data_IF_676911766798
#
_entry.id   IF_676911766798
#
_cell.length_a   1.000
_cell.length_b   1.000
_cell.length_c   1.000
_cell.angle_alpha   90.00
_cell.angle_beta   90.00
_cell.angle_gamma   90.00
#
_symmetry.space_group_name_H-M   'P 1'
#
loop_
_entity.id
_entity.type
_entity.pdbx_description
1 polymer ?
#
# COMPACT_ATOMS: atom_id res chain seq x y z
N UNK A 1 -0.26 10.04 -32.43
CA UNK A 1 1.20 10.07 -31.63
C UNK A 1 1.13 11.37 -30.63
N UNK A 2 1.20 12.13 -31.13
CA UNK A 2 1.15 13.44 -30.17
C UNK A 2 0.21 13.93 -29.48
N UNK A 3 -0.92 13.70 -29.57
CA UNK A 3 -1.98 14.15 -28.76
C UNK A 3 -2.04 12.84 -27.86
N UNK A 4 -1.71 11.85 -27.66
CA UNK A 4 -1.82 10.94 -26.72
C UNK A 4 -1.03 10.92 -26.31
N UNK A 5 0.41 11.52 -26.30
CA UNK A 5 1.38 11.31 -25.54
C UNK A 5 0.98 13.18 -24.43
N UNK A 6 0.32 13.52 -24.89
CA UNK A 6 -0.20 15.03 -24.22
C UNK A 6 -1.51 14.57 -23.31
N UNK A 7 -2.15 13.45 -23.07
CA UNK A 7 -3.63 13.20 -22.56
C UNK A 7 -2.13 12.22 -21.43
N UNK A 8 -1.29 11.63 -21.23
CA UNK A 8 -0.62 10.99 -20.24
C UNK A 8 0.16 11.86 -19.02
N UNK A 9 0.84 12.88 -19.98
CA UNK A 9 1.33 13.82 -19.18
C UNK A 9 1.44 15.09 -18.51
N UNK A 10 0.15 15.42 -18.56
CA UNK A 10 -0.46 16.22 -17.60
C UNK A 10 -2.00 16.12 -17.11
N UNK A 11 -1.67 16.23 -15.35
CA UNK A 11 -3.16 16.71 -14.82
C UNK A 11 -2.88 17.82 -14.16
N UNK A 12 -4.57 18.18 -14.53
CA UNK A 12 -4.94 19.13 -13.99
C UNK A 12 -5.45 19.16 -12.21
N UNK A 13 -4.94 19.84 -10.65
CA UNK A 13 -5.05 19.38 -9.63
C UNK A 13 -5.21 20.28 -8.69
N UNK A 14 -5.85 19.93 -7.45
CA UNK A 14 -5.17 20.85 -6.76
C UNK A 14 -5.07 19.75 -5.49
N UNK A 15 -4.37 20.07 -4.25
CA UNK A 15 -3.68 19.47 -3.43
C UNK A 15 -3.66 20.48 -2.07
N UNK A 16 -4.04 19.39 -1.09
CA UNK A 16 -4.10 20.22 0.15
C UNK A 16 -3.96 18.91 1.28
N UNK A 17 -3.60 19.26 2.06
CA UNK A 17 -3.56 18.03 3.76
C UNK A 17 -5.34 17.73 3.83
N UNK A 18 -5.28 16.51 4.25
CA UNK A 18 -6.34 15.47 4.98
C UNK A 18 -6.47 15.89 6.16
N UNK A 19 -6.59 16.71 7.34
CA UNK A 19 -6.28 16.42 8.46
C UNK A 19 -7.51 15.22 9.36
N UNK A 20 -8.78 15.91 8.67
CA UNK A 20 -9.76 14.66 9.25
C UNK A 20 -9.27 13.23 9.10
N UNK A 21 -8.89 12.73 7.67
CA UNK A 21 -7.85 11.46 7.76
C UNK A 21 -6.65 11.37 8.73
N UNK A 22 -5.97 11.99 8.81
CA UNK A 22 -4.72 12.08 9.89
C UNK A 22 -5.34 11.79 10.89
N UNK A 23 -6.32 12.86 11.23
CA UNK A 23 -6.43 12.77 13.16
C UNK A 23 -7.39 11.38 13.30
N UNK A 24 -7.86 10.51 12.60
CA UNK A 24 -8.43 8.89 12.97
C UNK A 24 -7.16 7.66 13.21
N UNK A 25 -5.82 8.31 12.73
CA UNK A 25 -4.42 7.38 13.04
C UNK A 25 -3.69 8.18 14.21
N UNK A 26 -4.21 9.30 14.56
CA UNK A 26 -3.54 10.25 16.13
C UNK A 26 -4.29 9.82 17.61
N UNK A 27 -3.55 8.85 18.09
CA UNK A 27 -3.96 7.90 19.05
C UNK A 27 -3.39 8.39 20.74
N UNK A 28 -3.45 8.04 21.69
CA UNK A 28 -2.82 8.20 22.62
C UNK A 28 -2.87 7.53 23.41
N UNK A 29 -3.50 5.92 23.18
CA UNK A 29 -3.29 4.93 24.13
C UNK A 29 -3.86 3.56 23.31
N UNK A 30 -2.79 2.13 23.59
CA UNK A 30 -2.96 1.19 22.22
C UNK A 30 -1.99 1.34 21.40
N UNK A 31 -2.64 1.10 20.30
CA UNK A 31 -2.17 1.75 18.83
C UNK A 31 -1.65 3.24 18.60
N UNK A 32 -0.90 3.47 18.43
CA UNK A 32 -0.51 4.82 18.79
C UNK A 32 0.56 5.22 17.09
N UNK A 33 0.91 4.39 16.23
CA UNK A 33 1.57 4.39 14.88
C UNK A 33 1.64 3.17 14.37
N UNK A 34 2.23 3.41 13.05
CA UNK A 34 2.73 2.14 11.89
C UNK A 34 2.86 2.58 10.99
N UNK A 35 3.54 2.06 9.98
CA UNK A 35 3.79 1.90 8.78
C UNK A 35 2.78 0.76 8.04
N UNK A 36 3.00 0.99 6.58
CA UNK A 36 2.12 0.48 5.70
C UNK A 36 1.37 1.78 5.09
N UNK A 37 -0.13 1.56 4.92
CA UNK A 37 -0.83 1.47 5.34
C UNK A 37 -2.10 0.90 3.97
N UNK A 38 -2.94 -0.25 3.80
CA UNK A 38 -3.69 -0.53 2.52
C UNK A 38 -5.03 -0.99 3.25
N UNK A 39 -5.84 -0.64 2.29
CA UNK A 39 -7.21 -0.23 2.12
C UNK A 39 -8.13 -1.07 1.65
N UNK A 40 -9.32 -2.16 1.92
CA UNK A 40 -10.07 -2.71 1.14
C UNK A 40 -11.29 -2.66 1.79
N UNK A 41 -12.27 -2.63 0.66
CA UNK A 41 -13.74 -3.15 1.57
C UNK A 41 -14.08 -4.17 1.70
N UNK A 42 -14.78 -4.79 2.99
CA UNK A 42 -14.92 -5.98 3.29
C UNK A 42 -15.93 -6.91 2.16
N UNK A 43 -16.41 -5.88 1.12
CA UNK A 43 -17.26 -6.65 0.01
C UNK A 43 -16.68 -6.34 -1.23
N UNK A 44 -15.10 -6.20 -1.46
CA UNK A 44 -14.44 -6.18 -2.24
C UNK A 44 -14.83 -5.54 -3.66
N UNK A 45 -15.53 -4.10 -3.35
CA UNK A 45 -15.60 -3.13 -3.80
C UNK A 45 -14.81 -2.16 -3.80
N UNK A 46 -13.69 -1.90 -5.25
CA UNK A 46 -12.56 -1.37 -4.81
C UNK A 46 -12.68 0.22 -5.57
N UNK A 47 -14.21 1.02 -5.57
CA UNK A 47 -14.31 1.85 -6.68
C UNK A 47 -13.99 3.34 -5.38
N UNK A 48 -14.23 4.49 -6.09
CA UNK A 48 -14.13 5.42 -5.18
C UNK A 48 -15.35 6.02 -4.74
N UNK A 49 -15.41 6.16 -2.99
CA UNK A 49 -16.72 6.22 -2.20
C UNK A 49 -17.40 4.33 -1.46
N UNK A 50 -16.87 3.07 -1.84
CA UNK A 50 -16.99 2.31 -1.64
C UNK A 50 -16.57 2.09 0.05
N UNK A 51 -16.25 2.70 0.60
CA UNK A 51 -15.93 2.91 1.96
C UNK A 51 -17.30 3.07 2.94
N UNK A 52 -18.22 4.36 2.02
CA UNK A 52 -19.89 4.52 2.71
C UNK A 52 -20.61 3.44 2.75
N UNK A 53 -20.34 2.16 1.67
CA UNK A 53 -21.22 1.19 1.69
C UNK A 53 -21.14 -0.03 2.32
N UNK A 54 -20.02 0.25 2.35
CA UNK A 54 -18.58 -1.20 3.31
C UNK A 54 -17.77 -0.69 4.42
N UNK A 55 -17.92 -1.78 5.01
CA UNK A 55 -16.55 -1.58 6.17
C UNK A 55 -15.20 -1.97 5.48
N UNK A 56 -14.37 -0.97 5.71
CA UNK A 56 -13.16 -0.97 5.26
C UNK A 56 -12.14 -1.59 6.35
N UNK A 57 -12.06 -2.79 5.99
CA UNK A 57 -10.26 -3.40 6.69
C UNK A 57 -9.18 -2.61 6.23
N UNK A 58 -8.33 -2.10 6.82
CA UNK A 58 -7.16 -1.61 6.95
C UNK A 58 -6.11 -2.62 7.60
N UNK A 59 -5.02 -2.56 7.34
CA UNK A 59 -3.54 -3.47 7.71
C UNK A 59 -2.20 -2.49 7.45
N UNK A 60 -1.20 -2.36 8.39
CA UNK A 60 -0.24 -2.19 8.95
C UNK A 60 0.79 -2.87 9.08
N UNK A 61 1.72 -2.64 8.86
CA UNK A 61 3.19 -3.22 8.75
C UNK A 61 3.44 -2.52 10.47
N UNK A 62 4.50 -2.70 10.40
CA UNK A 62 5.70 -2.59 12.00
C UNK A 62 4.59 -1.20 12.77
N UNK A 63 4.13 -1.67 14.13
CA UNK A 63 3.15 -0.88 14.29
C UNK A 63 3.48 -0.30 15.95
N UNK A 64 3.60 0.40 16.06
CA UNK A 64 3.76 0.99 17.72
C UNK A 64 2.78 0.82 18.64
N UNK A 65 2.36 -0.01 20.01
CA UNK A 65 1.93 0.20 20.90
C UNK A 65 2.04 0.61 22.37
N UNK A 66 1.25 1.45 22.88
CA UNK A 66 1.99 2.05 24.05
C UNK A 66 1.12 3.32 24.56
N UNK A 67 1.16 4.22 25.30
CA UNK A 67 0.33 4.95 26.38
C UNK A 67 1.44 6.34 25.83
N UNK A 68 0.45 7.50 25.57
CA UNK A 68 0.88 9.11 25.48
C UNK A 68 0.53 9.64 26.05
N UNK A 69 0.92 10.34 27.12
CA UNK A 69 0.24 11.88 28.54
C UNK A 69 0.91 13.11 27.46
N UNK A 70 0.11 13.83 27.38
CA UNK A 70 0.27 14.89 26.75
C UNK A 70 1.53 14.76 25.24
N UNK A 71 2.70 15.54 25.70
CA UNK A 71 3.77 15.17 24.42
C UNK A 71 4.70 14.29 24.81
N UNK A 72 4.41 13.26 26.09
CA UNK A 72 5.71 12.18 26.56
C UNK A 72 5.21 10.75 25.86
N UNK A 73 5.74 9.79 25.71
CA UNK A 73 5.56 8.71 25.25
C UNK A 73 5.93 8.00 26.60
N UNK A 74 4.81 7.16 27.34
CA UNK A 74 4.91 6.72 29.03
C UNK A 74 5.83 5.25 28.35
N UNK A 75 6.75 4.58 29.31
CA UNK A 75 7.37 3.40 29.86
C UNK A 75 6.65 2.23 29.14
N UNK A 76 6.84 1.46 28.46
CA UNK A 76 6.32 0.26 28.50
C UNK A 76 5.82 0.01 27.13
N UNK A 77 6.24 1.17 25.39
CA UNK A 77 6.23 1.28 24.63
C UNK A 77 6.32 -0.12 23.58
N UNK A 78 6.16 -0.53 22.81
CA UNK A 78 6.74 -1.87 22.36
C UNK A 78 6.33 -1.58 20.97
N UNK A 79 6.79 -2.48 19.66
CA UNK A 79 6.28 -2.42 18.10
C UNK A 79 6.36 -4.27 18.03
N UNK A 80 4.93 -3.93 17.56
CA UNK A 80 4.84 -5.29 16.72
C UNK A 80 5.17 -5.33 15.47
N UNK A 81 4.86 -6.44 14.00
CA UNK A 81 5.57 -6.60 12.78
C UNK A 81 4.20 -6.22 12.35
N UNK A 82 2.80 -6.67 12.35
CA UNK A 82 1.81 -6.39 11.94
C UNK A 82 0.33 -5.52 12.93
N UNK A 83 -0.25 -4.65 12.51
CA UNK A 83 -1.56 -5.02 12.94
C UNK A 83 -2.92 -4.93 12.08
N UNK A 84 -3.85 -4.61 12.43
CA UNK A 84 -5.44 -4.44 11.34
C UNK A 84 -6.24 -3.05 11.70
N UNK A 85 -6.78 -2.30 11.21
CA UNK A 85 -7.84 -1.19 11.61
C UNK A 85 -8.93 -1.87 10.53
N UNK A 86 -10.46 -1.82 11.70
CA UNK A 86 -11.64 -1.71 11.03
C UNK A 86 -12.25 -0.09 11.15
N UNK A 87 -12.60 0.31 9.62
CA UNK A 87 -12.94 1.75 9.72
C UNK A 87 -14.26 1.24 9.22
N UNK A 88 -15.58 1.52 10.25
CA UNK A 88 -16.93 1.48 9.49
C UNK A 88 -17.27 2.83 8.65
N UNK A 89 -18.67 2.82 7.80
CA UNK A 89 -18.91 3.25 7.48
C UNK A 89 -19.49 4.59 8.07
N UNK A 90 -19.66 4.88 9.43
CA UNK A 90 -19.75 6.02 10.45
C UNK A 90 -18.19 6.62 10.20
N UNK A 91 -17.55 6.09 9.66
CA UNK A 91 -16.00 6.75 10.10
C UNK A 91 -15.40 6.21 11.44
N UNK A 92 -16.09 5.39 11.99
CA UNK A 92 -15.48 5.12 13.49
C UNK A 92 -14.07 4.02 13.21
N UNK A 93 -12.96 4.40 13.81
CA UNK A 93 -12.04 3.14 13.43
C UNK A 93 -11.52 2.36 14.71
N UNK A 94 -11.35 1.02 14.60
CA UNK A 94 -10.84 0.70 15.83
C UNK A 94 -9.58 -0.57 15.40
N UNK A 95 -9.08 -0.44 16.29
CA UNK A 95 -7.16 -1.57 16.06
C UNK A 95 -7.41 -2.41 16.81
N UNK A 96 -6.87 -3.45 16.54
CA UNK A 96 -6.50 -4.79 16.14
C UNK A 96 -5.10 -5.56 16.67
N UNK A 97 -4.92 -6.50 17.33
CA UNK A 97 -3.53 -6.63 17.36
C UNK A 97 -4.01 -8.19 18.10
N UNK A 98 -3.07 -9.52 18.22
CA UNK A 98 -3.29 -10.33 19.28
C UNK A 98 -2.40 -10.25 20.04
N UNK A 99 -2.67 -11.05 21.59
CA UNK A 99 -1.91 -11.73 22.52
C UNK A 99 -1.34 -12.64 22.54
N UNK A 100 -0.20 -12.89 22.75
CA UNK A 100 0.40 -14.07 23.38
C UNK A 100 1.35 -13.81 24.14
N UNK A 101 1.03 -14.61 25.53
CA UNK A 101 1.37 -14.94 26.61
C UNK A 101 1.21 -13.16 27.17
N UNK A 102 0.27 -12.80 27.58
CA UNK A 102 0.15 -11.33 28.01
C UNK A 102 1.00 -10.24 27.49
N UNK A 103 1.44 -10.36 26.43
CA UNK A 103 1.69 -9.05 25.55
C UNK A 103 1.46 -9.32 24.13
N UNK A 104 0.93 -8.21 23.46
CA UNK A 104 0.55 -7.85 22.44
C UNK A 104 1.66 -8.55 21.54
N UNK A 105 1.01 -8.75 20.30
CA UNK A 105 2.01 -9.64 19.04
C UNK A 105 1.34 -9.33 17.61
N UNK A 106 1.91 -9.85 17.07
CA UNK A 106 1.39 -9.34 15.28
C UNK A 106 0.50 -10.31 15.30
N UNK A 107 -0.51 -9.75 14.61
CA UNK A 107 -1.62 -10.79 13.63
C UNK A 107 -1.19 -12.45 12.63
N UNK A 108 -0.01 -11.72 11.78
CA UNK A 108 0.16 -12.29 10.40
C UNK A 108 1.84 -12.90 11.30
N UNK A 109 2.02 -14.20 11.26
CA UNK A 109 3.74 -14.41 11.42
C UNK A 109 4.00 -15.55 10.42
N UNK A 110 4.73 -15.69 10.14
CA UNK A 110 5.28 -16.32 9.12
C UNK A 110 5.41 -17.65 9.81
N UNK A 111 5.08 -19.06 8.66
CA UNK A 111 4.59 -20.25 9.48
C UNK A 111 5.43 -21.57 8.52
N UNK A 112 5.59 -20.76 7.33
CA UNK A 112 5.44 -21.47 5.93
C UNK A 112 6.60 -22.59 5.93
N UNK A 113 7.04 -23.53 4.87
CA UNK A 113 8.21 -24.55 5.04
C UNK A 113 9.70 -23.59 5.30
N UNK A 114 10.11 -22.34 4.55
CA UNK A 114 11.16 -21.66 4.49
C UNK A 114 11.64 -20.87 5.23
N UNK A 115 10.30 -20.36 6.20
CA UNK A 115 10.81 -19.56 7.50
C UNK A 115 11.66 -20.08 8.54
N UNK A 116 12.30 -19.29 9.20
CA UNK A 116 13.30 -19.68 9.99
C UNK A 116 12.58 -18.82 11.35
N UNK A 117 13.47 -18.43 12.17
CA UNK A 117 13.15 -18.26 13.66
C UNK A 117 13.57 -16.54 13.25
N UNK A 118 12.96 -15.55 13.89
CA UNK A 118 13.32 -14.66 13.77
C UNK A 118 12.73 -13.63 12.24
N UNK A 119 11.91 -15.00 11.57
CA UNK A 119 11.27 -13.95 10.52
C UNK A 119 10.21 -13.28 10.92
N UNK A 120 9.76 -12.03 10.50
CA UNK A 120 8.78 -11.63 10.17
C UNK A 120 7.88 -11.26 9.40
N UNK A 121 6.49 -11.11 9.12
CA UNK A 121 5.86 -9.79 7.84
C UNK A 121 5.86 -8.72 8.31
N UNK A 122 6.24 -8.05 7.03
CA UNK A 122 5.76 -6.84 6.46
C UNK A 122 4.61 -7.09 5.61
N UNK A 123 3.84 -6.40 5.78
CA UNK A 123 2.61 -6.41 4.67
C UNK A 123 2.56 -5.55 3.34
N UNK A 124 2.18 -6.08 2.59
CA UNK A 124 1.99 -5.61 1.10
C UNK A 124 0.85 -5.37 0.92
N UNK A 125 -0.15 -5.17 -0.34
CA UNK A 125 -1.67 -4.67 -0.92
C UNK A 125 -2.04 -5.85 -0.97
N UNK A 126 -3.40 -6.27 -1.07
CA UNK A 126 -3.94 -6.84 -1.27
C UNK A 126 -5.24 -6.66 -1.97
N UNK A 127 -6.59 -7.91 -1.58
CA UNK A 127 -7.74 -7.70 -2.46
C UNK A 127 -8.53 -8.75 -1.60
N UNK A 128 -9.94 -8.18 -1.92
CA UNK A 128 -10.98 -9.23 -1.74
C UNK A 128 -11.86 -9.82 -2.91
N UNK A 129 -11.47 -11.11 -2.46
CA UNK A 129 -12.41 -12.30 -4.03
C UNK A 129 -13.85 -12.23 -4.36
N UNK A 130 -14.18 -12.67 -5.15
CA UNK A 130 -15.50 -12.61 -5.56
C UNK A 130 -15.95 -14.04 -4.10
N UNK A 131 -15.02 -14.76 -3.94
CA UNK A 131 -15.39 -15.49 -2.81
C UNK A 131 -15.84 -14.79 -1.29
N UNK A 132 -15.26 -13.69 -0.82
CA UNK A 132 -14.96 -12.77 0.36
C UNK A 132 -14.25 -13.07 0.96
N UNK A 133 -13.18 -13.83 0.45
CA UNK A 133 -11.96 -14.07 1.24
C UNK A 133 -11.36 -13.05 0.89
N UNK A 134 -10.40 -12.38 2.14
CA UNK A 134 -9.16 -11.88 2.10
C UNK A 134 -7.88 -11.92 1.80
N UNK A 135 -7.33 -11.45 0.62
CA UNK A 135 -5.96 -12.03 0.23
C UNK A 135 -5.30 -10.62 0.55
N UNK A 136 -3.53 -10.92 1.15
CA UNK A 136 -2.92 -9.90 1.73
C UNK A 136 -1.51 -10.42 1.25
N UNK A 137 -0.53 -9.78 0.74
CA UNK A 137 0.71 -10.03 0.39
C UNK A 137 1.91 -10.20 1.72
N UNK A 138 2.47 -11.03 1.74
CA UNK A 138 3.25 -11.14 2.91
C UNK A 138 5.03 -11.03 2.45
N UNK A 139 5.09 -9.90 2.96
CA UNK A 139 6.98 -9.48 2.55
C UNK A 139 7.76 -10.15 4.05
N UNK A 140 8.18 -11.19 3.58
CA UNK A 140 8.51 -12.31 4.33
C UNK A 140 10.21 -11.66 5.23
N UNK A 141 10.07 -11.01 6.22
CA UNK A 141 11.61 -9.96 6.15
C UNK A 141 12.14 -10.69 7.82
N UNK A 142 13.60 -10.33 7.57
CA UNK A 142 14.85 -10.64 8.64
C UNK A 142 15.52 -9.18 9.27
N UNK A 143 15.65 -9.36 10.01
CA UNK A 143 16.84 -8.20 10.44
C UNK A 143 18.06 -8.66 10.29
N UNK A 144 18.62 -7.63 9.86
CA UNK A 144 20.54 -8.06 9.36
C UNK A 144 21.25 -7.36 10.73
N UNK A 145 22.20 -8.31 11.53
CA UNK A 145 23.14 -7.47 12.77
C UNK A 145 23.82 -6.51 11.97
N UNK A 146 23.40 -5.38 12.80
CA UNK A 146 24.22 -4.34 12.75
C UNK A 146 24.00 -3.41 11.45
N UNK A 147 22.49 -3.54 10.69
CA UNK A 147 22.30 -2.74 9.75
C UNK A 147 22.05 -1.36 10.00
N UNK A 148 21.36 -1.23 11.16
CA UNK A 148 21.12 0.30 12.03
C UNK A 148 19.39 0.23 11.45
N UNK A 149 18.90 1.41 10.66
CA UNK A 149 17.63 1.93 10.31
C UNK A 149 17.33 0.70 9.22
N UNK A 150 18.11 0.51 8.48
CA UNK A 150 17.64 -0.22 7.12
C UNK A 150 18.78 -1.82 7.35
N UNK A 151 18.80 -2.53 8.96
CA UNK A 151 19.04 -3.64 8.98
C UNK A 151 18.11 -4.86 8.81
N UNK A 152 17.32 -4.89 7.50
CA UNK A 152 16.68 -5.69 7.30
C UNK A 152 16.99 -6.14 5.62
N UNK A 153 16.12 -7.76 5.73
CA UNK A 153 16.32 -8.28 4.20
C UNK A 153 15.14 -8.59 4.14
N UNK A 154 14.52 -8.92 2.88
CA UNK A 154 13.48 -9.67 2.49
C UNK A 154 13.81 -11.33 2.03
N UNK A 155 13.50 -11.97 2.71
CA UNK A 155 13.56 -13.60 2.55
C UNK A 155 12.83 -14.32 1.64
N UNK A 156 11.66 -13.57 1.71
CA UNK A 156 10.42 -14.39 0.54
C UNK A 156 9.28 -13.88 -0.10
N UNK A 157 8.52 -13.84 -0.40
CA UNK A 157 7.40 -12.73 -0.53
C UNK A 157 5.80 -14.45 -0.40
N UNK A 158 4.89 -14.25 0.01
CA UNK A 158 4.03 -14.81 0.40
C UNK A 158 2.38 -14.54 0.28
N UNK A 159 1.65 -15.26 0.02
CA UNK A 159 0.36 -14.91 0.05
C UNK A 159 -0.43 -15.26 1.41
N UNK A 160 -1.20 -14.21 2.27
CA UNK A 160 -1.75 -14.54 3.04
C UNK A 160 -3.14 -14.15 2.93
N UNK A 161 -4.21 -15.55 3.22
CA UNK A 161 -5.72 -15.67 3.05
C UNK A 161 -6.34 -15.80 4.12
N UNK A 162 -6.93 -14.61 4.44
CA UNK A 162 -7.92 -14.97 5.58
C UNK A 162 -9.08 -15.52 4.67
N UNK A 163 -9.96 -16.18 5.79
CA UNK A 163 -11.48 -16.77 4.98
C UNK A 163 -12.46 -15.84 5.29
N UNK A 164 -13.72 -15.82 4.60
CA UNK A 164 -15.07 -15.12 4.46
C UNK A 164 -15.27 -15.20 5.68
N UNK A 165 -15.49 -13.74 6.00
CA UNK A 165 -16.48 -13.35 7.12
C UNK A 165 -15.41 -13.56 8.74
N UNK A 166 -14.63 -14.12 8.28
CA UNK A 166 -13.00 -13.67 9.36
C UNK A 166 -13.37 -12.41 10.12
N UNK A 167 -13.84 -12.26 11.60
CA UNK A 167 -13.43 -10.95 12.30
C UNK A 167 -12.00 -10.47 12.52
N UNK A 168 -11.18 -9.41 12.96
CA UNK A 168 -10.16 -9.06 13.44
C UNK A 168 -10.29 -9.63 14.97
N UNK A 169 -9.27 -10.07 15.35
CA UNK A 169 -7.57 -10.34 14.81
C UNK A 169 -7.30 -10.96 13.91
N UNK A 170 -8.16 -11.77 13.13
CA UNK A 170 -8.19 -12.82 12.22
C UNK A 170 -7.31 -13.90 12.96
N UNK A 171 -7.87 -14.74 13.68
CA UNK A 171 -7.48 -16.04 14.47
C UNK A 171 -7.30 -17.16 13.24
N UNK A 172 -8.11 -17.15 12.50
CA UNK A 172 -7.29 -18.44 11.52
C UNK A 172 -7.18 -17.52 10.14
N UNK A 173 -6.15 -18.08 9.52
CA UNK A 173 -5.78 -17.97 7.83
C UNK A 173 -5.08 -18.91 7.85
N UNK A 174 -4.09 -18.98 6.36
CA UNK A 174 -3.41 -19.66 6.09
C UNK A 174 -2.42 -19.15 4.93
N UNK A 175 -1.44 -19.87 4.30
CA UNK A 175 -0.27 -19.05 3.68
C UNK A 175 0.19 -19.81 2.45
N UNK A 176 0.77 -18.94 1.58
CA UNK A 176 1.44 -19.65 0.51
C UNK A 176 2.12 -18.78 -0.02
N UNK A 177 3.57 -19.90 0.10
CA UNK A 177 4.80 -18.84 -0.33
C UNK A 177 5.07 -18.62 -2.12
N UNK A 178 5.06 -17.42 -2.71
CA UNK A 178 4.81 -17.31 -4.10
C UNK A 178 6.51 -17.21 -4.32
N UNK A 179 6.59 -18.21 -5.62
CA UNK A 179 7.62 -18.43 -6.18
C UNK A 179 8.50 -17.88 -6.62
N UNK A 180 8.12 -16.89 -7.03
CA UNK A 180 8.69 -15.91 -7.85
C UNK A 180 10.31 -15.26 -7.18
N UNK A 181 10.26 -14.81 -6.38
CA UNK A 181 11.00 -14.34 -5.92
C UNK A 181 12.67 -15.14 -5.45
N UNK A 182 12.16 -16.49 -5.34
CA UNK A 182 13.42 -17.35 -5.64
C UNK A 182 14.25 -17.33 -7.28
N UNK A 183 13.23 -16.92 -8.43
CA UNK A 183 13.73 -17.31 -9.45
C UNK A 183 14.37 -15.88 -10.02
N UNK A 184 14.13 -14.81 -9.41
CA UNK A 184 15.38 -13.22 -10.12
C UNK A 184 14.88 -12.39 -9.04
N UNK A 185 14.86 -12.61 -7.51
CA UNK A 185 14.71 -11.71 -6.49
C UNK A 185 13.33 -10.79 -6.74
N UNK A 186 12.17 -11.50 -7.46
CA UNK A 186 11.32 -10.26 -7.64
C UNK A 186 10.24 -10.47 -6.43
N UNK A 187 9.56 -9.42 -6.23
CA UNK A 187 8.70 -9.49 -5.07
C UNK A 187 7.31 -8.63 -5.75
N UNK A 188 6.29 -9.13 -5.46
CA UNK A 188 5.00 -8.52 -5.56
C UNK A 188 4.12 -8.52 -4.65
N UNK A 189 3.15 -7.48 -4.69
CA UNK A 189 2.42 -6.82 -3.79
C UNK A 189 2.59 -5.56 -2.85
N UNK A 190 3.36 -4.73 -3.74
CA UNK A 190 3.83 -3.25 -3.72
C UNK A 190 2.03 -2.86 -3.83
N UNK A 191 1.20 -2.99 -4.49
CA UNK A 191 -0.10 -3.05 -4.80
C UNK A 191 -0.58 -3.51 -5.58
N UNK A 192 -1.73 -3.32 -5.83
CA UNK A 192 -2.89 -4.15 -6.50
C UNK A 192 -3.85 -3.40 -7.05
N UNK A 193 -4.71 -3.64 -8.15
CA UNK A 193 -5.36 -3.58 -9.25
C UNK A 193 -6.83 -4.48 -9.22
N UNK A 194 -7.54 -4.11 -8.53
CA UNK A 194 -8.83 -5.09 -9.38
C UNK A 194 -9.11 -5.03 -10.39
N UNK A 195 -9.62 -5.55 -11.81
CA UNK A 195 -9.79 -4.58 -12.66
C UNK A 195 -11.35 -6.00 -13.44
N UNK A 196 -12.10 -6.27 -12.63
CA UNK A 196 -13.39 -7.11 -12.42
C UNK A 196 -15.06 -6.18 -12.44
N UNK A 197 -15.82 -6.98 -12.78
CA UNK A 197 -17.20 -6.33 -12.68
C UNK A 197 -17.39 -5.98 -11.20
N UNK A 198 -17.37 -7.64 -10.35
CA UNK A 198 -17.52 -7.51 -8.91
C UNK A 198 -17.23 -6.54 -8.42
N UNK A 199 -15.83 -6.04 -8.61
CA UNK A 199 -14.70 -5.16 -7.94
C UNK A 199 -15.13 -3.02 -8.42
N UNK A 200 -16.61 -3.44 -9.00
CA UNK A 200 -16.80 -2.39 -9.55
C UNK A 200 -15.97 -1.12 -10.36
N UNK A 201 -15.01 -2.05 -10.78
CA UNK A 201 -13.78 -1.12 -11.92
C UNK A 201 -15.47 -0.96 -13.72
N UNK A 202 -14.68 0.30 -13.67
CA UNK A 202 -15.16 1.23 -15.08
C UNK A 202 -15.13 0.30 -16.06
N UNK A 203 -13.89 -0.35 -16.43
CA UNK A 203 -13.50 -0.98 -17.88
C UNK A 203 -12.92 -2.50 -17.45
N UNK A 204 -13.65 -3.28 -17.09
CA UNK A 204 -13.07 -4.87 -16.36
C UNK A 204 -13.32 -5.27 -17.62
N UNK A 205 -11.20 -5.88 -17.28
CA UNK A 205 -11.28 -7.56 -17.99
C UNK A 205 -10.93 -8.63 -17.42
N UNK A 206 -11.07 -8.77 -16.33
CA UNK A 206 -11.54 -9.94 -15.07
C UNK A 206 -10.36 -9.69 -14.60
N UNK A 207 -9.13 -9.53 -14.56
CA UNK A 207 -7.87 -9.87 -14.05
C UNK A 207 -7.36 -8.78 -12.78
N UNK A 208 -6.72 -9.46 -12.14
CA UNK A 208 -6.46 -8.93 -10.64
C UNK A 208 -5.23 -8.86 -11.24
N UNK A 209 -4.59 -7.15 -11.47
CA UNK A 209 -2.90 -6.53 -11.49
C UNK A 209 -2.00 -6.80 -10.33
N UNK A 210 -1.07 -7.18 -10.46
CA UNK A 210 -0.20 -7.36 -9.33
C UNK A 210 0.95 -6.70 -9.89
N UNK A 211 1.58 -5.69 -8.76
CA UNK A 211 2.46 -4.65 -8.85
C UNK A 211 3.58 -5.30 -7.81
N UNK A 212 4.65 -5.32 -8.55
CA UNK A 212 6.22 -5.63 -7.79
C UNK A 212 6.96 -4.56 -7.88
N UNK A 213 7.83 -4.09 -7.03
CA UNK A 213 9.19 -3.04 -7.56
C UNK A 213 10.45 -4.41 -7.15
N UNK A 214 11.80 -4.04 -7.82
CA UNK A 214 13.15 -4.48 -8.20
C UNK A 214 13.92 -3.58 -8.32
N UNK A 215 14.96 -3.94 -7.92
CA UNK A 215 16.71 -3.66 -7.92
C UNK A 215 16.27 -2.16 -7.51
N UNK A 216 18.13 -1.42 -7.49
CA UNK A 216 17.81 -0.08 -6.57
C UNK A 216 17.02 0.91 -7.11
N UNK A 217 17.45 1.18 -8.29
CA UNK A 217 15.89 1.95 -9.22
C UNK A 217 14.71 2.48 -8.93
N UNK A 218 14.34 1.26 -8.27
CA UNK A 218 13.17 0.51 -7.84
C UNK A 218 12.23 0.53 -8.94
N UNK A 219 12.32 -0.11 -10.08
CA UNK A 219 11.69 -0.52 -11.29
C UNK A 219 10.48 -1.03 -11.27
N UNK A 220 9.22 -0.30 -11.58
CA UNK A 220 8.34 -1.35 -11.48
C UNK A 220 8.10 -2.89 -12.60
N UNK A 221 7.57 -3.50 -11.76
CA UNK A 221 6.99 -4.71 -12.31
C UNK A 221 5.55 -5.10 -12.33
N UNK A 222 4.70 -5.85 -13.33
CA UNK A 222 3.62 -6.04 -13.31
C UNK A 222 3.52 -7.71 -13.63
N UNK A 223 2.72 -8.13 -13.28
CA UNK A 223 1.93 -9.49 -13.38
C UNK A 223 0.14 -8.99 -13.06
N UNK A 224 -0.42 -10.29 -13.28
CA UNK A 224 -2.03 -10.25 -13.60
C UNK A 224 -2.22 -11.69 -13.78
N UNK A 225 -3.26 -12.18 -13.17
CA UNK A 225 -4.09 -13.62 -12.64
C UNK A 225 -5.93 -13.47 -12.68
N UNK A 226 -6.42 -14.33 -12.73
CA UNK A 226 -7.89 -14.36 -12.90
C UNK A 226 -8.06 -14.18 -11.40
N UNK A 227 -8.78 -13.41 -10.47
CA UNK A 227 -9.01 -13.77 -8.94
C UNK A 227 -9.21 -15.68 -8.51
N UNK A 228 -9.86 -16.37 -9.42
CA UNK A 228 -10.10 -17.10 -8.97
C UNK A 228 -8.97 -18.37 -8.98
N UNK A 229 -7.78 -17.97 -9.92
CA UNK A 229 -6.70 -18.59 -10.15
C UNK A 229 -5.61 -17.77 -9.07
N UNK A 230 -5.83 -16.78 -8.49
CA UNK A 230 -4.36 -16.13 -7.46
C UNK A 230 -3.62 -17.08 -7.30
N UNK A 231 -4.17 -18.08 -6.29
CA UNK A 231 -3.39 -19.10 -5.77
C UNK A 231 -2.50 -20.44 -6.74
N UNK A 232 -2.87 -20.36 -8.04
CA UNK A 232 -2.46 -20.97 -9.27
C UNK A 232 -1.06 -20.38 -9.89
N UNK A 233 -0.32 -20.41 -9.04
CA UNK A 233 1.25 -19.27 -9.79
C UNK A 233 1.59 -20.03 -11.22
N UNK A 234 0.82 -20.65 -11.56
CA UNK A 234 1.34 -21.26 -12.95
C UNK A 234 0.58 -20.86 -14.18
N UNK A 235 -0.61 -20.37 -13.36
CA UNK A 235 -1.93 -19.56 -14.40
C UNK A 235 -1.14 -17.75 -14.72
N UNK A 236 -0.05 -17.47 -13.69
CA UNK A 236 -0.01 -16.01 -13.43
C UNK A 236 0.84 -15.91 -14.88
N UNK A 237 0.43 -14.51 -15.52
CA UNK A 237 1.26 -14.12 -16.44
C UNK A 237 1.81 -12.29 -16.32
N UNK A 238 3.16 -12.50 -17.04
CA UNK A 238 3.82 -10.97 -16.57
C UNK A 238 4.47 -10.28 -17.89
N UNK A 239 3.81 -8.91 -17.19
CA UNK A 239 3.98 -8.00 -18.50
C UNK A 239 5.53 -8.00 -19.17
N UNK A 240 5.71 -8.28 -20.24
CA UNK A 240 7.35 -8.29 -21.08
C UNK A 240 7.59 -6.59 -21.64
N UNK A 241 6.53 -5.66 -21.60
CA UNK A 241 6.69 -5.04 -22.25
C UNK A 241 5.94 -4.50 -23.45
N UNK A 242 5.38 -5.63 -23.99
CA UNK A 242 4.62 -5.70 -25.45
C UNK A 242 3.23 -6.66 -25.27
N UNK A 243 3.51 -7.45 -24.26
CA UNK A 243 2.24 -8.60 -24.40
C UNK A 243 2.70 -9.28 -22.51
N UNK A 244 1.36 -10.06 -22.80
CA UNK A 244 1.19 -11.32 -21.46
C UNK A 244 2.68 -12.05 -21.84
N UNK A 245 3.54 -12.69 -20.80
CA UNK A 245 4.40 -14.17 -20.97
C UNK A 245 3.93 -14.69 -19.49
N UNK A 246 3.97 -16.54 -19.89
CA UNK A 246 3.84 -16.61 -18.58
C UNK A 246 5.21 -17.13 -18.23
N UNK A 247 6.46 -16.96 -18.44
CA UNK A 247 7.55 -16.85 -17.95
C UNK A 247 8.30 -15.52 -16.83
N UNK A 248 8.26 -15.80 -15.97
CA UNK A 248 8.40 -14.86 -14.81
C UNK A 248 9.87 -13.87 -15.21
N UNK A 249 10.84 -14.73 -15.91
CA UNK A 249 12.16 -14.29 -16.21
C UNK A 249 12.06 -13.11 -17.69
N UNK A 250 11.34 -13.35 -18.56
CA UNK A 250 10.85 -11.88 -19.59
C UNK A 250 10.49 -10.64 -18.84
N UNK A 251 9.91 -10.78 -18.01
CA UNK A 251 9.08 -9.76 -17.40
C UNK A 251 10.27 -8.33 -17.39
N UNK A 252 9.91 -7.70 -17.99
CA UNK A 252 10.21 -6.13 -18.23
C UNK A 252 10.03 -5.00 -16.85
N UNK A 253 11.13 -3.79 -17.44
CA UNK A 253 11.00 -2.72 -16.15
C UNK A 253 9.52 -2.15 -16.84
N UNK A 254 9.02 -1.55 -16.05
CA UNK A 254 7.35 -0.98 -16.99
C UNK A 254 7.78 0.25 -16.84
N UNK A 255 8.30 0.86 -15.50
CA UNK A 255 8.97 2.48 -15.27
C UNK A 255 10.14 2.11 -13.81
N UNK A 256 10.20 3.19 -13.61
CA UNK A 256 11.18 3.51 -12.33
C UNK A 256 10.80 4.79 -11.28
N UNK A 257 11.93 4.61 -10.12
CA UNK A 257 11.32 5.82 -9.08
C UNK A 257 10.37 5.60 -8.71
N UNK A 258 9.68 4.23 -8.55
CA UNK A 258 8.08 4.19 -7.92
C UNK A 258 8.71 4.02 -5.96
N UNK A 259 7.73 3.10 -5.30
CA UNK A 259 8.38 2.96 -4.38
C UNK A 259 8.13 1.41 -3.56
N UNK A 260 8.65 1.04 -2.39
CA UNK A 260 7.90 -0.13 -2.10
C UNK A 260 6.57 -0.40 -1.99
N UNK A 261 5.91 0.55 -1.68
CA UNK A 261 4.17 0.79 -1.48
C UNK A 261 3.78 1.95 -2.59
N UNK A 262 2.79 1.54 -3.28
CA UNK A 262 2.06 2.40 -4.64
C UNK A 262 0.51 2.16 -4.89
N UNK A 263 -0.05 2.69 -5.20
CA UNK A 263 -1.29 2.83 -5.32
C UNK A 263 -2.01 3.04 -6.86
N UNK A 264 -2.97 2.09 -7.31
CA UNK A 264 -3.36 2.29 -8.98
C UNK A 264 -4.75 2.42 -8.75
N UNK A 265 -5.58 3.64 -9.64
CA UNK A 265 -6.88 3.92 -9.35
C UNK A 265 -7.48 4.34 -10.80
N UNK A 266 -8.08 3.96 -11.36
CA UNK A 266 -8.55 4.36 -12.23
C UNK A 266 -9.06 5.80 -12.74
N UNK A 267 -9.07 6.56 -13.18
CA UNK A 267 -9.65 7.98 -12.76
C UNK A 267 -10.79 8.15 -13.76
N UNK A 268 -11.63 9.12 -13.82
CA UNK A 268 -13.20 9.33 -14.60
C UNK A 268 -12.71 9.24 -16.03
N UNK A 269 -12.04 10.03 -16.38
CA UNK A 269 -11.24 10.06 -17.92
C UNK A 269 -11.09 8.81 -18.12
N UNK A 270 -10.91 7.91 -17.52
CA UNK A 270 -10.64 6.50 -18.32
C UNK A 270 -8.61 6.29 -18.04
N UNK A 271 -8.20 7.38 -17.71
CA UNK A 271 -7.08 7.03 -17.34
C UNK A 271 -6.44 6.26 -16.11
N UNK A 272 -5.29 5.35 -16.13
CA UNK A 272 -4.87 5.24 -14.63
C UNK A 272 -4.03 5.76 -14.30
N UNK A 273 -4.04 6.22 -12.92
CA UNK A 273 -2.94 7.37 -12.14
C UNK A 273 -2.24 5.44 -10.75
N UNK A 274 -1.08 5.84 -11.33
CA UNK A 274 0.04 5.03 -10.56
C UNK A 274 0.20 5.90 -9.90
N UNK A 275 0.06 6.02 -8.41
CA UNK A 275 0.75 6.94 -7.32
C UNK A 275 1.59 5.92 -6.53
N UNK A 276 2.52 6.67 -5.79
CA UNK A 276 3.92 6.61 -5.13
C UNK A 276 4.77 7.77 -4.63
N UNK A 277 5.65 7.15 -3.26
CA UNK A 277 6.61 7.86 -3.18
C UNK A 277 7.25 8.06 -3.95
N UNK A 278 8.34 9.19 -4.67
CA UNK A 278 9.33 9.67 -6.05
C UNK A 278 10.66 9.01 -4.91
N UNK A 279 11.31 7.99 -6.16
CA UNK A 279 12.90 7.75 -5.21
C UNK A 279 12.38 6.82 -3.97
N UNK A 280 11.43 6.68 -3.89
CA UNK A 280 10.88 5.26 -2.61
C UNK A 280 10.97 6.08 -1.36
N UNK A 281 11.62 7.22 -1.00
CA UNK A 281 11.89 7.75 -0.31
C UNK A 281 12.33 9.80 -0.15
N UNK A 282 12.29 9.94 -1.39
CA UNK A 282 11.82 11.08 -2.09
C UNK A 282 10.77 12.12 -1.40
N UNK A 283 11.05 13.69 -1.40
CA UNK A 283 10.92 14.23 -0.85
C UNK A 283 8.84 14.78 -0.95
N UNK A 284 8.52 14.10 -2.40
CA UNK A 284 7.31 14.50 -3.75
C UNK A 284 6.46 13.16 -3.43
N UNK A 285 5.38 13.53 -3.40
CA UNK A 285 4.03 12.11 -3.64
C UNK A 285 4.28 12.78 -5.07
N UNK A 286 4.08 11.70 -5.69
CA UNK A 286 4.09 11.71 -6.97
C UNK A 286 2.69 10.69 -7.76
N UNK A 287 2.45 10.67 -9.19
CA UNK A 287 2.26 9.98 -10.17
C UNK A 287 2.59 9.82 -11.28
N UNK A 288 2.67 8.99 -12.13
CA UNK A 288 2.18 8.76 -13.61
C UNK A 288 0.89 8.52 -14.05
N UNK A 289 0.17 8.82 -15.14
CA UNK A 289 -0.78 8.66 -16.13
C UNK A 289 -0.20 7.17 -17.26
N UNK A 290 -1.72 6.52 -17.04
CA UNK A 290 -1.57 5.06 -17.81
C UNK A 290 -2.49 5.09 -18.78
N UNK A 291 -2.57 4.34 -19.98
CA UNK A 291 -4.28 4.33 -20.76
C UNK A 291 -4.63 2.95 -20.44
N UNK A 292 -4.12 2.19 -19.50
CA UNK A 292 -4.05 1.12 -19.33
C UNK A 292 -3.50 0.55 -17.96
N UNK A 293 -3.77 -0.44 -17.07
CA UNK A 293 -3.16 -0.76 -15.46
C UNK A 293 -1.29 -1.07 -16.04
N UNK A 294 -1.17 -1.51 -17.49
CA UNK A 294 0.18 -1.97 -17.77
C UNK A 294 0.91 -0.43 -17.80
N UNK A 295 0.53 0.32 -18.48
CA UNK A 295 1.30 1.31 -19.11
C UNK A 295 0.80 1.92 -20.60
N UNK A 296 1.68 1.88 -21.05
CA UNK A 296 2.23 2.74 -21.03
C UNK A 296 2.73 4.37 -20.05
N UNK A 297 3.22 4.51 -19.01
CA UNK A 297 3.12 5.21 -18.27
C UNK A 297 3.97 6.71 -18.80
N UNK A 298 3.12 7.74 -18.58
CA UNK A 298 3.84 9.26 -18.86
C UNK A 298 4.56 9.21 -17.74
N UNK A 299 5.13 10.88 -18.04
CA UNK A 299 6.08 11.61 -17.05
C UNK A 299 5.71 11.66 -15.98
N UNK A 300 6.52 11.99 -14.96
CA UNK A 300 6.34 12.05 -13.47
C UNK A 300 5.23 13.31 -13.06
N UNK A 301 4.75 13.24 -12.55
CA UNK A 301 3.79 14.59 -11.95
C UNK A 301 3.49 14.45 -10.19
N UNK A 302 4.71 15.67 -10.07
CA UNK A 302 4.65 16.06 -8.67
C UNK A 302 3.52 16.30 -8.31
N UNK A 303 2.86 15.89 -7.26
CA UNK A 303 1.46 16.00 -6.19
C UNK A 303 1.58 16.93 -5.04
N UNK A 304 2.41 16.45 -4.45
CA UNK A 304 2.90 17.20 -3.26
C UNK A 304 4.01 17.00 -2.63
N UNK A 305 4.52 18.29 -1.83
CA UNK A 305 6.01 18.49 -1.56
C UNK A 305 5.71 18.40 0.18
N UNK A 306 6.46 17.23 0.96
CA UNK A 306 6.73 17.07 1.82
C UNK A 306 7.65 18.31 2.39
N UNK A 307 8.26 18.56 1.90
CA UNK A 307 9.64 20.09 2.82
C UNK A 307 8.83 20.52 4.40
N UNK A 308 8.01 20.51 4.61
CA UNK A 308 7.39 21.26 5.48
C UNK A 308 7.47 20.19 6.29
N UNK A 309 7.29 18.81 6.02
CA UNK A 309 7.32 18.02 7.36
C UNK A 309 8.22 17.30 7.43
N UNK A 310 9.50 17.39 6.58
CA UNK A 310 11.09 17.45 7.10
C UNK A 310 11.53 18.44 7.46
N UNK A 311 10.63 19.76 7.38
CA UNK A 311 11.29 20.60 8.28
C UNK A 311 11.94 21.08 9.70
N UNK A 312 12.95 21.69 10.20
CA UNK A 312 13.13 21.56 11.38
C UNK A 312 13.72 20.19 12.18
N UNK A 313 14.25 19.56 11.06
CA UNK A 313 14.70 17.75 12.01
C UNK A 313 15.00 17.07 10.37
N UNK A 314 16.48 16.61 10.50
CA UNK A 314 17.29 16.04 9.66
C UNK A 314 16.92 14.61 9.47
N UNK A 315 16.81 13.98 10.73
CA UNK A 315 16.96 12.86 10.76
C UNK A 315 15.34 12.19 10.32
N UNK A 316 14.19 13.20 9.79
CA UNK A 316 13.04 12.76 9.32
C UNK A 316 12.90 12.47 7.47
N UNK A 317 12.16 11.23 7.06
CA UNK A 317 11.86 11.04 6.35
C UNK A 317 10.53 11.03 6.25
N UNK A 318 10.20 11.19 4.65
CA UNK A 318 8.75 10.55 3.96
C UNK A 318 8.64 9.30 2.98
N UNK A 319 7.86 8.45 3.20
CA UNK A 319 7.85 7.06 2.45
C UNK A 319 6.54 6.44 1.92
N UNK A 320 6.30 5.78 1.04
CA UNK A 320 5.18 4.60 1.32
C UNK A 320 3.95 5.59 1.00
N UNK A 321 4.07 6.79 -0.06
CA UNK A 321 3.07 7.30 -0.60
C UNK A 321 1.69 6.43 -1.66
N UNK A 322 1.03 6.04 -1.09
CA UNK A 322 -0.30 5.50 -2.08
C UNK A 322 -1.54 5.76 -1.91
N UNK A 323 -2.50 5.93 -3.13
CA UNK A 323 -3.77 6.33 -3.07
C UNK A 323 -4.66 5.28 -2.23
N UNK A 324 -5.75 5.49 -2.01
CA UNK A 324 -6.85 4.20 -1.26
C UNK A 324 -8.03 4.66 -2.12
N UNK A 325 -8.30 3.50 -3.56
CA UNK A 325 -9.41 4.01 -4.08
C UNK A 325 -10.50 3.38 -3.23
N UNK A 326 -10.81 2.86 -2.23
CA UNK A 326 -11.61 2.69 -1.31
C UNK A 326 -12.65 4.03 -0.80
N UNK A 327 -11.45 4.83 -0.02
CA UNK A 327 -11.82 5.30 0.32
C UNK A 327 -11.77 7.09 0.18
N UNK A 328 -11.45 7.10 -1.45
CA UNK A 328 -11.33 8.34 -2.22
C UNK A 328 -12.95 8.51 -2.71
N UNK A 329 -12.73 10.42 -2.48
CA UNK A 329 -14.26 10.64 -3.48
C UNK A 329 -14.38 10.31 -4.73
N UNK A 330 -14.96 10.42 -5.53
CA UNK A 330 -15.19 10.77 -6.65
C UNK A 330 -14.90 12.06 -6.91
N UNK A 331 -13.71 12.04 -8.39
CA UNK A 331 -12.83 12.95 -8.51
C UNK A 331 -11.70 13.34 -7.71
N UNK A 332 -11.78 12.68 -7.00
CA UNK A 332 -10.75 12.48 -5.80
C UNK A 332 -9.35 11.18 -5.27
N UNK A 333 -8.33 11.66 -5.34
CA UNK A 333 -7.06 10.51 -4.60
C UNK A 333 -6.88 11.38 -3.51
N UNK A 334 -7.07 10.07 -2.31
CA UNK A 334 -7.09 10.67 -0.75
C UNK A 334 -5.77 9.43 -0.83
N UNK A 335 -5.03 10.33 -0.80
CA UNK A 335 -3.24 9.51 -0.35
C UNK A 335 -2.86 9.80 1.03
N UNK A 336 -2.12 9.02 1.55
CA UNK A 336 -1.41 8.41 2.64
C UNK A 336 -0.24 8.69 2.24
N UNK A 337 0.94 8.90 3.32
CA UNK A 337 2.59 8.60 3.13
C UNK A 337 3.13 8.91 4.64
N UNK A 338 3.88 7.73 4.94
CA UNK A 338 4.13 7.47 5.95
C UNK A 338 5.76 8.88 6.57
N UNK A 339 5.71 8.83 7.99
CA UNK A 339 6.71 9.85 8.29
C UNK A 339 7.72 8.98 9.79
N UNK A 340 8.74 8.60 8.74
CA UNK A 340 9.74 8.03 10.01
C UNK A 340 11.19 8.81 10.07
N UNK A 341 11.67 8.19 11.01
CA UNK A 341 13.22 8.70 11.35
C UNK A 341 14.65 7.97 10.86
N UNK A 342 15.62 8.57 11.05
CA UNK A 342 16.95 7.54 10.94
C UNK A 342 17.49 7.48 12.28
N UNK A 343 16.96 8.12 13.36
CA UNK A 343 17.48 8.02 15.03
C UNK A 343 15.89 7.58 15.46
N UNK A 344 15.44 6.61 14.62
CA UNK A 344 14.01 6.70 15.37
C UNK A 344 13.51 6.53 16.71
N UNK A 345 14.01 5.55 17.40
CA UNK A 345 14.03 5.81 19.16
C UNK A 345 14.13 6.91 19.73
N UNK A 346 15.02 8.03 18.87
CA UNK A 346 15.06 9.05 19.93
C UNK A 346 13.88 9.95 19.58
N UNK A 347 13.86 10.24 18.34
CA UNK A 347 12.85 10.80 17.61
C UNK A 347 11.54 10.32 18.37
N UNK A 348 10.99 9.46 18.08
CA UNK A 348 10.01 8.85 18.89
C UNK A 348 9.67 9.32 20.06
N UNK A 349 10.79 8.99 21.15
CA UNK A 349 10.65 9.56 22.83
C UNK A 349 9.66 11.15 22.97
N UNK A 350 10.39 12.20 22.06
CA UNK A 350 10.79 13.80 22.00
C UNK A 350 8.84 13.93 20.92
N UNK A 351 9.04 12.87 20.25
CA UNK A 351 8.17 13.54 18.77
C UNK A 351 6.83 12.04 19.11
N UNK A 352 6.08 11.61 20.30
CA UNK A 352 5.74 10.38 19.95
C UNK A 352 4.60 10.12 18.95
N UNK A 353 3.96 11.47 18.04
CA UNK A 353 3.11 11.53 16.94
C UNK A 353 3.86 11.28 16.01
N UNK A 354 5.14 11.07 15.45
CA UNK A 354 5.63 11.20 14.02
C UNK A 354 5.21 9.85 13.39
N UNK A 355 5.28 8.42 14.20
CA UNK A 355 5.35 7.39 13.34
C UNK A 355 4.04 6.99 12.72
N UNK A 356 3.20 7.94 12.00
CA UNK A 356 2.11 7.16 11.74
C UNK A 356 1.51 7.68 10.10
N UNK A 357 0.47 7.39 9.53
CA UNK A 357 0.55 7.63 8.28
C UNK A 357 -0.49 9.37 8.19
N UNK A 358 0.04 10.46 7.28
CA UNK A 358 -0.15 11.54 6.88
C UNK A 358 -1.01 11.68 5.54
N UNK A 359 -2.15 11.97 5.75
CA UNK A 359 -3.40 11.88 4.45
C UNK A 359 -3.11 13.58 3.95
N UNK A 360 -3.30 13.45 2.43
CA UNK A 360 -3.62 14.67 1.62
C UNK A 360 -5.11 14.44 0.56
N UNK A 361 -5.50 15.24 0.08
CA UNK A 361 -6.70 15.11 -0.92
C UNK A 361 -5.98 15.72 -2.28
N UNK A 362 -6.00 15.31 -3.28
CA UNK A 362 -5.61 15.74 -4.47
C UNK A 362 -7.06 15.63 -5.51
N UNK A 363 -7.54 17.15 -5.44
CA UNK A 363 -8.93 17.37 -6.53
C UNK A 363 -8.26 16.86 -8.07
N UNK A 364 -9.21 16.20 -8.67
CA UNK A 364 -9.13 16.27 -10.05
C UNK A 364 -9.47 17.31 -10.28
N UNK A 365 -9.10 18.49 -11.76
CA UNK A 365 -9.67 19.28 -12.43
C UNK A 365 -9.93 19.20 -13.33
N UNK A 366 -11.41 19.66 -13.89
CA UNK A 366 -11.67 19.10 -15.15
C UNK A 366 -10.94 20.71 -16.04
N UNK A 367 -10.72 20.65 -17.23
CA UNK A 367 -10.16 21.24 -18.04
C UNK A 367 -11.80 22.26 -18.88
N UNK A 368 -12.53 23.38 -18.13
CA UNK A 368 -13.70 23.70 -18.36
C UNK A 368 -13.47 24.80 -20.21
N UNK A 369 -12.61 24.71 -21.02
CA UNK A 369 -12.39 24.87 -22.04
C UNK A 369 -12.86 23.69 -22.76
N UNK A 370 -13.15 22.49 -22.60
CA UNK A 370 -13.97 21.53 -23.53
C UNK A 370 -15.20 20.94 -22.74
N UNK A 371 -15.97 21.70 -22.20
CA UNK A 371 -17.39 20.77 -22.05
C UNK A 371 -18.44 21.30 -22.74
N UNK A 372 -17.72 21.88 -24.09
CA UNK A 372 -18.70 22.79 -24.82
C UNK A 372 -18.26 22.54 -26.48
N UNK A 373 -18.30 20.93 -26.64
CA UNK A 373 -18.60 20.58 -28.28
C UNK A 373 -19.95 19.00 -27.84
#
# INVERSE_FOLDING_TARGET
MAQRKRFQDSLLFSVQPAPEWSALFTRSSGWFGADGIFSVTRDGVETPGAAEHSETILWFSDTMLGEISGDSLLPGSRMINNSIAVLDTGRNISFHWKESNGKSAAIFVPGTRSTQPGDYYWLGDGFVNPQRQLYIFGFRMRNTPGGGTFGFKEMGNSLIIVPAGSQPPFDIYREIEIPFFRQAGISFGAGIFVNTVEAGARNPDGYVYIYGVRGAGKQLIIARVKPSDIESFSKWTFWNGRRWDRNVARIANVTDHVSNELGMMQLEDGRYALVFQEDGMGKHVALRLAPTPAGPFGKLIRLYDCSEVLAGDKDLFVYNAKVHPVLSAPDELLISFNVNSFDFLNDLREKPRLYRPRFIRVRILRDSSKVGE
#
